data_IF_886453518799
#
_entry.id   IF_886453518799
#
_cell.length_a   1.000
_cell.length_b   1.000
_cell.length_c   1.000
_cell.angle_alpha   90.00
_cell.angle_beta   90.00
_cell.angle_gamma   90.00
#
_symmetry.space_group_name_H-M   'P 1'
#
loop_
_entity.id
_entity.type
_entity.pdbx_description
1 polymer ?
#
# COMPACT_ATOMS: atom_id res chain seq x y z
N UNK A 1 10.22 -7.20 -0.17
CA UNK A 1 9.10 -5.77 -1.15
C UNK A 1 9.00 -4.79 0.03
N UNK A 2 7.95 -5.35 1.15
CA UNK A 2 7.48 -4.54 2.04
C UNK A 2 8.04 -3.37 2.72
N UNK A 3 9.26 -3.85 3.31
CA UNK A 3 10.34 -2.56 3.61
C UNK A 3 10.63 -1.66 2.53
N UNK A 4 10.51 -2.10 1.36
CA UNK A 4 10.89 -0.63 0.37
C UNK A 4 9.62 0.02 0.41
N UNK A 5 8.16 -0.77 0.00
CA UNK A 5 7.09 -0.26 0.08
C UNK A 5 7.12 0.81 1.36
N UNK A 6 7.47 0.50 2.27
CA UNK A 6 7.62 1.27 3.76
C UNK A 6 8.39 2.66 3.66
N UNK A 7 9.77 2.03 2.92
CA UNK A 7 10.58 3.36 2.91
C UNK A 7 9.72 4.61 2.24
N UNK A 8 9.55 3.55 0.93
CA UNK A 8 9.38 4.66 -0.31
C UNK A 8 7.82 5.76 0.52
N UNK A 9 6.79 5.41 0.75
CA UNK A 9 6.21 6.00 1.77
C UNK A 9 6.17 6.68 2.98
N UNK A 10 7.33 6.31 3.43
CA UNK A 10 7.93 7.35 4.54
C UNK A 10 9.21 8.40 4.15
N UNK A 11 9.47 8.06 3.24
CA UNK A 11 10.05 9.14 2.36
C UNK A 11 9.27 10.20 1.61
N UNK A 12 8.54 10.16 1.11
CA UNK A 12 7.54 10.92 0.93
C UNK A 12 6.74 11.98 1.72
N UNK A 13 6.69 11.28 3.12
CA UNK A 13 5.74 11.93 4.04
C UNK A 13 6.47 12.60 4.95
N UNK A 14 7.67 11.92 4.74
CA UNK A 14 8.88 13.01 5.44
C UNK A 14 9.31 14.62 4.57
N UNK A 15 9.25 14.03 3.68
CA UNK A 15 9.37 15.56 2.84
C UNK A 15 8.19 16.79 2.75
N UNK A 16 7.32 16.00 3.42
CA UNK A 16 5.98 17.05 3.49
C UNK A 16 6.31 17.82 4.96
N UNK A 17 6.93 17.67 5.95
CA UNK A 17 7.59 18.19 7.27
C UNK A 17 6.30 18.25 8.07
N UNK A 18 5.15 17.41 8.03
CA UNK A 18 3.91 17.13 9.02
C UNK A 18 4.01 16.20 9.52
N UNK A 19 4.44 16.53 10.62
CA UNK A 19 4.31 15.60 11.58
C UNK A 19 3.25 14.88 12.20
N UNK A 20 2.21 15.40 11.96
CA UNK A 20 0.62 14.58 12.26
C UNK A 20 0.82 13.54 10.85
N UNK A 21 0.97 13.93 10.05
CA UNK A 21 1.17 13.16 8.77
C UNK A 21 2.06 11.77 9.18
N UNK A 22 3.24 12.04 9.35
CA UNK A 22 4.17 11.20 9.82
C UNK A 22 3.79 10.19 10.86
N UNK A 23 3.17 10.94 11.82
CA UNK A 23 3.11 10.11 13.19
C UNK A 23 1.52 8.76 12.67
N UNK A 24 0.92 9.36 11.95
CA UNK A 24 -0.10 8.79 11.09
C UNK A 24 0.05 7.56 10.86
N UNK A 25 0.73 7.92 9.41
CA UNK A 25 1.36 6.89 8.30
C UNK A 25 2.33 5.88 9.37
N UNK A 26 2.91 6.17 10.10
CA UNK A 26 3.60 4.85 11.33
C UNK A 26 2.95 4.09 11.86
N UNK A 27 1.69 4.87 12.18
CA UNK A 27 0.83 4.29 13.12
C UNK A 27 0.03 3.00 12.40
N UNK A 28 -0.44 3.33 10.95
CA UNK A 28 -0.94 2.77 10.02
C UNK A 28 0.07 1.03 9.89
N UNK A 29 1.30 1.74 9.57
CA UNK A 29 2.67 0.35 9.49
C UNK A 29 2.63 -0.08 10.69
N UNK A 30 2.58 0.17 11.75
CA UNK A 30 2.64 -1.00 13.43
C UNK A 30 1.23 -1.73 13.26
N UNK A 31 -0.02 -0.93 12.75
CA UNK A 31 -0.80 -1.69 12.95
C UNK A 31 -0.86 -2.97 11.73
N UNK A 32 -0.42 -3.16 10.65
CA UNK A 32 -0.20 -4.12 10.22
C UNK A 32 0.70 -5.06 10.52
N UNK A 33 1.49 -4.90 11.69
CA UNK A 33 2.04 -5.97 12.20
C UNK A 33 1.70 -6.69 13.45
N UNK A 34 0.34 -6.46 13.51
CA UNK A 34 -0.78 -7.27 14.72
C UNK A 34 -1.10 -8.28 14.14
N UNK A 35 -1.44 -9.89 14.62
CA UNK A 35 -1.43 -11.24 14.66
C UNK A 35 -2.58 -11.21 13.43
N UNK A 36 -3.56 -10.17 13.12
CA UNK A 36 -4.72 -10.47 12.21
C UNK A 36 -4.59 -10.11 10.88
N UNK A 37 -3.04 -9.31 11.21
CA UNK A 37 -2.52 -8.45 9.14
C UNK A 37 -2.00 -9.58 8.85
N UNK A 38 -0.87 -10.14 10.18
CA UNK A 38 0.45 -11.35 9.69
C UNK A 38 -0.18 -12.46 8.91
N UNK A 39 -1.38 -13.12 9.01
CA UNK A 39 -2.26 -14.30 8.41
C UNK A 39 -2.72 -13.65 6.95
N UNK A 40 -2.77 -12.62 6.87
CA UNK A 40 -3.82 -11.84 5.90
C UNK A 40 -2.91 -11.26 4.63
N UNK A 41 -1.24 -10.90 5.17
CA UNK A 41 0.07 -10.04 4.22
C UNK A 41 0.24 -11.75 3.19
N UNK A 42 0.29 -12.45 4.17
CA UNK A 42 0.77 -13.89 3.15
C UNK A 42 -0.20 -13.96 2.22
N UNK A 43 -1.53 -13.83 2.05
CA UNK A 43 -2.13 -14.35 1.48
C UNK A 43 -2.43 -13.21 -0.13
N UNK A 44 -1.88 -12.40 0.31
CA UNK A 44 -2.54 -11.00 -0.77
C UNK A 44 -1.00 -10.15 -1.13
N UNK A 45 -0.05 -10.75 -0.93
CA UNK A 45 1.24 -10.05 -1.07
C UNK A 45 1.79 -10.81 -2.18
N UNK A 46 1.07 -11.54 -2.78
CA UNK A 46 1.89 -12.12 -4.50
C UNK A 46 2.79 -11.55 -5.34
N UNK A 47 4.00 -12.16 -6.10
CA UNK A 47 4.61 -11.23 -7.23
C UNK A 47 3.94 -10.57 -8.03
N UNK A 48 2.73 -10.51 -8.59
CA UNK A 48 1.88 -9.88 -9.20
C UNK A 48 1.42 -8.51 -8.69
N UNK A 49 0.93 -8.88 -7.48
CA UNK A 49 0.18 -7.44 -6.69
C UNK A 49 1.62 -6.85 -6.72
N UNK A 50 3.00 -6.87 -6.22
CA UNK A 50 3.93 -6.38 -5.87
C UNK A 50 4.69 -5.60 -7.25
N UNK A 51 4.71 -6.65 -8.21
CA UNK A 51 4.67 -5.97 -9.22
C UNK A 51 3.83 -4.35 -9.80
N UNK A 52 2.63 -4.72 -9.73
CA UNK A 52 1.64 -3.52 -9.96
C UNK A 52 1.80 -2.43 -9.07
N UNK A 53 2.21 -2.54 -7.61
CA UNK A 53 2.52 -1.91 -7.09
C UNK A 53 3.73 -1.00 -7.06
N UNK A 54 5.00 -1.51 -7.38
CA UNK A 54 5.98 -0.88 -8.10
C UNK A 54 5.86 -0.09 -9.21
N UNK A 55 4.91 -0.74 -10.18
CA UNK A 55 4.72 0.50 -10.92
C UNK A 55 3.80 1.54 -10.89
N UNK A 56 2.71 1.56 -9.84
CA UNK A 56 2.47 2.62 -9.15
C UNK A 56 3.12 3.33 -8.52
N UNK A 57 4.10 2.81 -8.11
CA UNK A 57 5.26 3.95 -7.33
C UNK A 57 5.93 4.54 -8.18
N UNK A 58 6.43 3.58 -9.01
CA UNK A 58 7.67 4.76 -10.48
C UNK A 58 6.25 5.80 -10.94
N UNK A 59 4.60 5.68 -11.48
CA UNK A 59 4.26 6.87 -11.50
C UNK A 59 4.52 7.82 -10.67
N UNK A 60 4.16 7.76 -9.34
CA UNK A 60 4.24 8.34 -8.44
C UNK A 60 5.53 9.45 -8.47
N UNK A 61 6.92 8.95 -8.22
CA UNK A 61 8.14 9.32 -8.18
C UNK A 61 7.96 9.99 -9.46
N UNK A 62 7.37 9.78 -10.68
CA UNK A 62 8.15 10.52 -11.78
C UNK A 62 7.37 11.63 -11.50
N UNK A 63 5.78 11.87 -11.10
CA UNK A 63 5.27 12.94 -11.17
C UNK A 63 6.05 13.83 -9.95
N UNK A 64 6.61 13.66 -8.94
CA UNK A 64 7.37 14.09 -7.45
C UNK A 64 8.76 14.55 -8.11
N UNK A 65 9.13 14.08 -9.60
CA UNK A 65 10.52 14.10 -9.64
C UNK A 65 10.76 15.12 -10.62
N UNK A 66 9.09 15.46 -11.73
CA UNK A 66 9.22 16.34 -12.51
C UNK A 66 8.29 17.93 -12.12
N UNK A 67 8.09 17.84 -10.18
CA UNK A 67 7.44 18.71 -9.52
C UNK A 67 5.83 18.87 -9.54
N UNK A 68 5.23 17.83 -10.17
CA UNK A 68 4.02 17.90 -10.68
C UNK A 68 3.28 17.37 -9.56
N UNK A 69 2.67 19.00 -8.47
CA UNK A 69 2.05 18.12 -7.62
C UNK A 69 0.66 17.62 -7.62
N UNK A 70 -0.56 18.25 -8.89
CA UNK A 70 -1.43 17.64 -9.18
C UNK A 70 -1.28 16.13 -9.75
N UNK A 71 -0.39 15.65 -10.48
CA UNK A 71 -0.23 14.28 -10.73
C UNK A 71 0.02 13.56 -10.20
N UNK A 72 0.84 14.21 -9.11
CA UNK A 72 1.36 13.58 -7.77
C UNK A 72 0.55 12.88 -6.58
N UNK A 73 -0.71 13.80 -6.64
CA UNK A 73 -1.45 13.56 -6.05
C UNK A 73 -2.47 12.30 -6.61
N UNK A 74 -2.89 12.85 -7.35
CA UNK A 74 -3.51 11.74 -8.24
C UNK A 74 -2.79 10.40 -8.78
N UNK A 75 -1.56 10.23 -8.74
CA UNK A 75 -1.15 8.91 -8.94
C UNK A 75 -1.20 7.73 -7.36
N UNK A 76 -0.85 8.97 -6.48
CA UNK A 76 -1.11 8.24 -5.08
C UNK A 76 -2.31 7.72 -5.01
N UNK A 77 -3.23 8.90 -5.13
CA UNK A 77 -4.92 8.40 -5.06
C UNK A 77 -4.98 7.04 -5.85
N UNK A 78 -4.79 7.00 -7.28
CA UNK A 78 -4.84 5.66 -7.45
C UNK A 78 -4.16 4.53 -7.01
N UNK A 79 -2.84 4.81 -6.93
CA UNK A 79 -1.95 3.69 -6.00
C UNK A 79 -3.02 3.39 -4.50
N UNK A 80 -3.50 3.98 -3.92
CA UNK A 80 -4.06 3.50 -2.68
C UNK A 80 -5.39 2.64 -3.09
N UNK A 81 -6.23 3.09 -4.21
CA UNK A 81 -7.68 2.58 -4.48
C UNK A 81 -7.15 1.47 -5.70
N UNK A 82 -6.06 1.06 -6.17
CA UNK A 82 -6.28 -0.09 -6.24
C UNK A 82 -5.43 -0.95 -5.16
N UNK A 83 -4.40 -0.83 -4.36
CA UNK A 83 -3.81 -1.77 -3.29
C UNK A 83 -5.07 -1.84 -2.62
N UNK A 84 -6.06 -1.16 -2.46
CA UNK A 84 -7.52 -1.28 -1.15
C UNK A 84 -8.40 -2.64 -2.48
N UNK A 85 -8.67 -2.41 -3.70
CA UNK A 85 -8.66 -3.42 -4.12
C UNK A 85 -8.30 -4.78 -4.14
N UNK A 86 -7.19 -4.87 -4.60
CA UNK A 86 -6.45 -6.09 -4.69
C UNK A 86 -6.53 -6.49 -2.80
N UNK A 87 -6.44 -5.78 -1.88
CA UNK A 87 -6.99 -6.22 -0.39
C UNK A 87 -8.42 -6.85 -0.81
N UNK A 88 -9.39 -6.07 -0.71
CA UNK A 88 -10.95 -6.20 -0.63
C UNK A 88 -11.16 -7.40 -1.98
N UNK A 89 -10.99 -7.87 -2.92
CA UNK A 89 -11.52 -8.76 -3.89
C UNK A 89 -10.63 -10.31 -3.40
N UNK A 90 -9.58 -10.20 -2.86
CA UNK A 90 -8.62 -11.36 -2.42
C UNK A 90 -9.58 -11.75 -0.72
N UNK A 91 -9.54 -10.49 -0.09
CA UNK A 91 -10.75 -10.83 1.25
C UNK A 91 -11.81 -11.57 1.09
N UNK A 92 -12.64 -11.17 -0.07
CA UNK A 92 -13.83 -12.19 -0.65
C UNK A 92 -13.51 -13.84 -1.31
N UNK A 93 -12.70 -13.48 -1.76
CA UNK A 93 -12.13 -14.90 -1.81
C UNK A 93 -11.59 -15.96 -0.82
N UNK A 94 -10.86 -15.63 0.36
CA UNK A 94 -10.62 -16.03 1.77
C UNK A 94 -11.77 -16.52 2.30
N UNK A 95 -12.46 -15.72 2.43
CA UNK A 95 -13.92 -15.74 3.25
C UNK A 95 -14.62 -16.92 2.32
N UNK A 96 -14.71 -17.22 0.88
CA UNK A 96 -15.37 -18.24 0.45
C UNK A 96 -14.84 -19.63 0.28
N UNK A 97 -13.48 -19.57 0.39
CA UNK A 97 -12.43 -20.80 0.46
C UNK A 97 -12.89 -21.28 2.18
N UNK A 98 -13.25 -20.79 2.99
CA UNK A 98 -13.53 -21.31 4.67
C UNK A 98 -14.65 -21.77 4.81
N UNK A 99 -15.43 -21.28 4.05
CA UNK A 99 -17.20 -21.91 3.85
C UNK A 99 -17.50 -23.45 3.14
N UNK A 100 -16.10 -23.36 2.37
CA UNK A 100 -16.77 -24.51 1.11
C UNK A 100 -15.47 -25.75 1.90
N UNK A 101 -15.16 -25.43 2.85
CA UNK A 101 -14.25 -26.84 3.25
C UNK A 101 -15.19 -27.74 4.17
N UNK A 102 -15.34 -28.86 4.38
CA UNK A 102 -16.19 -29.76 5.29
C UNK A 102 -15.97 -29.59 6.67
#
# INVERSE_FOLDING_TARGET
PLQGDRDFHSAIVRSCGNSVLIDTVQRFWDARRGPMFERMVDHFETPESWNAAIDEHRKVLAAIRSHDAAQARIAMHEHMDRSHTRFNVSWRQTKRSKETRP
#
